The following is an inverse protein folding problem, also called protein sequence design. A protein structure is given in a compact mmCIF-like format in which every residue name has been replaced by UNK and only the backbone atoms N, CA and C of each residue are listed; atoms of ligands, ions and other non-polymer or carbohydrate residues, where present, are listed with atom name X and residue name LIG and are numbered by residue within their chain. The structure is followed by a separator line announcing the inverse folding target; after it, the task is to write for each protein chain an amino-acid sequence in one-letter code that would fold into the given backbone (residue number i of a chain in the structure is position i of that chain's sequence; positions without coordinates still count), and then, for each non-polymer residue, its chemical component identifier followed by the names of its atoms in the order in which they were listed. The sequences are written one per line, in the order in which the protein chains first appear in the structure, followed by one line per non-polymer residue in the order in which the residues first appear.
data_IF_023035270139
#
_entry.id   IF_023035270139
#
_cell.length_a   1.000
_cell.length_b   1.000
_cell.length_c   1.000
_cell.angle_alpha   90.00
_cell.angle_beta   90.00
_cell.angle_gamma   90.00
#
_symmetry.space_group_name_H-M   'P 1'
#
loop_
_entity.id
_entity.type
_entity.pdbx_description
1 polymer ?
#
# COMPACT_ATOMS: atom_id res chain seq x y z
N UNK A 1 18.30 -18.17 2.84
CA UNK A 1 17.74 -17.86 2.64
C UNK A 1 17.93 -16.62 2.46
N UNK A 2 17.32 -16.09 2.15
CA UNK A 2 17.33 -14.82 1.68
C UNK A 2 16.64 -14.07 2.52
N UNK A 3 16.78 -13.62 3.04
CA UNK A 3 15.82 -13.46 3.48
C UNK A 3 15.34 -12.30 2.69
N UNK A 4 14.69 -12.21 2.20
CA UNK A 4 13.88 -10.97 1.80
C UNK A 4 13.99 -9.53 2.27
N UNK A 5 14.19 -8.91 1.38
CA UNK A 5 14.39 -7.52 1.92
C UNK A 5 12.84 -6.83 3.10
N UNK A 6 12.85 -6.53 3.90
CA UNK A 6 11.93 -6.56 4.63
C UNK A 6 11.69 -5.28 4.53
N UNK A 7 12.30 -3.96 4.37
CA UNK A 7 11.97 -2.87 3.85
C UNK A 7 10.87 -2.97 2.81
N UNK A 8 10.47 -3.80 1.76
CA UNK A 8 10.07 -3.50 0.70
C UNK A 8 8.68 -4.06 0.79
N UNK A 9 8.97 -5.14 2.03
CA UNK A 9 7.48 -5.84 2.04
C UNK A 9 7.13 -6.00 3.77
N UNK A 10 5.91 -6.03 3.84
CA UNK A 10 5.88 -6.41 5.61
C UNK A 10 4.51 -6.72 5.71
N UNK A 11 4.13 -7.31 6.45
CA UNK A 11 2.69 -8.09 6.96
C UNK A 11 1.86 -7.02 7.97
N UNK A 12 0.68 -6.46 7.54
CA UNK A 12 -0.50 -5.87 8.16
C UNK A 12 -1.49 -6.23 8.50
N UNK A 13 -1.87 -5.68 9.30
CA UNK A 13 -3.28 -6.07 9.46
C UNK A 13 -4.41 -5.24 8.99
N UNK A 14 -5.44 -5.79 8.49
CA UNK A 14 -6.51 -4.95 7.96
C UNK A 14 -7.19 -4.39 8.90
N UNK A 15 -7.62 -2.74 9.15
CA UNK A 15 -8.39 -2.17 9.82
C UNK A 15 -9.48 -1.48 9.14
N UNK A 16 -10.09 -1.26 10.21
CA UNK A 16 -11.46 -0.39 9.81
C UNK A 16 -11.74 1.17 10.66
N UNK A 17 -11.53 1.86 9.86
CA UNK A 17 -11.91 3.46 9.73
C UNK A 17 -13.61 3.31 9.71
N UNK A 18 -13.85 4.08 10.34
CA UNK A 18 -15.45 4.46 10.46
C UNK A 18 -16.18 2.53 10.66
N UNK A 19 -17.50 2.69 9.44
CA UNK A 19 -18.20 1.44 9.83
C UNK A 19 -17.98 0.73 8.03
N UNK A 20 -17.31 2.01 7.26
CA UNK A 20 -17.58 1.07 5.90
C UNK A 20 -15.88 1.00 5.35
N UNK A 21 -14.93 1.67 5.63
CA UNK A 21 -13.88 2.12 5.05
C UNK A 21 -12.79 1.35 5.87
N UNK A 22 -12.19 0.55 4.84
CA UNK A 22 -11.20 -0.46 5.53
C UNK A 22 -9.79 0.27 5.38
N UNK A 23 -8.70 0.26 6.09
CA UNK A 23 -7.22 0.60 5.83
C UNK A 23 -6.30 -0.33 6.07
N UNK A 24 -5.09 -0.11 5.43
CA UNK A 24 -4.01 -0.93 5.73
C UNK A 24 -3.04 -0.17 5.71
N UNK A 25 -1.56 -0.24 6.54
CA UNK A 25 -0.81 0.89 6.67
C UNK A 25 0.23 0.45 5.64
N UNK A 26 0.72 1.00 4.83
CA UNK A 26 1.99 0.80 4.16
C UNK A 26 3.44 0.90 4.94
N UNK A 27 4.25 0.56 4.69
CA UNK A 27 6.32 0.51 5.45
C UNK A 27 6.24 1.93 4.99
N UNK A 28 6.93 2.72 5.37
CA UNK A 28 7.44 3.66 5.21
C UNK A 28 8.58 4.23 4.06
N UNK A 29 8.83 2.89 4.07
CA UNK A 29 10.36 2.23 3.23
C UNK A 29 9.60 2.40 1.99
N UNK A 30 8.53 1.60 1.69
CA UNK A 30 7.95 2.14 0.75
C UNK A 30 7.82 3.09 -0.02
N UNK A 31 7.14 3.97 0.72
CA UNK A 31 6.74 5.16 0.46
C UNK A 31 7.51 5.97 -0.32
N UNK A 32 8.32 6.22 0.34
CA UNK A 32 10.25 6.83 -0.27
C UNK A 32 10.34 6.20 -1.22
N UNK A 33 10.48 4.93 -1.52
CA UNK A 33 10.62 4.41 -2.60
C UNK A 33 10.25 4.74 -3.36
N UNK A 34 8.76 5.30 -3.53
CA UNK A 34 8.05 5.50 -4.46
C UNK A 34 7.93 6.87 -4.89
N UNK A 35 8.30 7.48 -3.62
CA UNK A 35 8.64 9.09 -3.37
C UNK A 35 7.09 9.69 -3.45
N UNK A 36 6.09 8.91 -3.11
CA UNK A 36 4.79 9.08 -3.07
C UNK A 36 4.98 10.35 -1.37
N UNK A 37 3.60 11.07 -1.71
CA UNK A 37 3.61 12.23 -0.27
C UNK A 37 2.37 12.04 -0.03
N UNK A 38 1.80 12.86 0.75
CA UNK A 38 0.71 13.16 1.46
C UNK A 38 -0.15 13.85 0.60
N UNK A 39 -1.20 13.35 0.57
CA UNK A 39 -2.11 14.31 -1.11
C UNK A 39 -1.51 13.71 -2.39
N UNK A 40 -1.04 12.43 -3.05
CA UNK A 40 -1.03 11.81 -3.82
C UNK A 40 -1.75 11.07 -4.23
N UNK A 41 -2.61 11.44 -5.54
CA UNK A 41 -3.92 10.38 -6.05
C UNK A 41 -3.22 9.32 -5.96
N UNK A 42 -4.35 8.22 -6.26
CA UNK A 42 -3.56 6.95 -6.16
C UNK A 42 -4.80 6.15 -6.96
N UNK A 43 -4.47 5.30 -7.73
CA UNK A 43 -5.92 4.31 -8.45
C UNK A 43 -5.91 2.79 -7.31
N UNK A 44 -7.08 2.53 -6.92
CA UNK A 44 -6.82 1.30 -6.49
C UNK A 44 -7.89 0.25 -7.27
N UNK A 45 -7.35 -0.97 -7.60
CA UNK A 45 -8.29 -1.73 -8.54
C UNK A 45 -7.43 -3.36 -7.83
N UNK A 46 -9.01 -4.28 -8.15
CA UNK A 46 -8.35 -5.70 -7.90
C UNK A 46 -8.35 -6.25 -9.05
N UNK A 47 -7.47 -7.43 -8.69
CA UNK A 47 -6.90 -8.49 -9.63
C UNK A 47 -7.29 -9.71 -8.99
N UNK A 48 -7.72 -10.37 -9.08
CA UNK A 48 -8.03 -11.44 -8.78
C UNK A 48 -8.31 -11.45 -7.29
N UNK A 49 -7.26 -11.67 -6.13
CA UNK A 49 -7.54 -11.63 -5.24
C UNK A 49 -6.47 -11.37 -4.17
N UNK A 50 -5.72 -10.03 -5.26
CA UNK A 50 -4.96 -8.95 -5.24
C UNK A 50 -5.50 -8.05 -5.36
N UNK A 51 -4.69 -6.53 -4.25
CA UNK A 51 -5.39 -5.45 -4.37
C UNK A 51 -3.85 -4.89 -4.97
N UNK A 52 -4.22 -3.90 -6.27
CA UNK A 52 -3.07 -3.33 -6.43
C UNK A 52 -3.53 -1.49 -6.67
N UNK A 53 -2.44 -1.40 -5.92
CA UNK A 53 -2.41 0.46 -5.57
C UNK A 53 -1.28 0.84 -6.41
N UNK A 54 -2.02 2.04 -7.42
CA UNK A 54 -0.89 2.14 -7.78
C UNK A 54 -1.04 4.33 -8.45
N UNK A 55 0.51 4.76 -8.87
CA UNK A 55 0.21 6.36 -8.57
C UNK A 55 -1.14 6.68 -9.76
N UNK A 56 -1.77 7.26 -9.66
CA UNK A 56 -2.97 8.02 -10.54
C UNK A 56 -1.91 8.33 -11.61
N UNK A 57 -2.30 7.93 -13.21
CA UNK A 57 -1.34 8.73 -14.34
C UNK A 57 -2.64 9.95 -15.57
N UNK A 58 -1.93 10.44 -15.27
CA UNK A 58 -3.15 11.60 -16.04
C UNK A 58 -2.48 11.35 -17.68
#
# INVERSE_FOLDING_TARGET
MARQNTEESGNRILSVIGSKTYAVSIPLEIIRFLSWEKGKELTVRRQGRTIIIEEKDN
#
